data_IF_716773521911
#
_entry.id   IF_716773521911
#
_cell.length_a   1.000
_cell.length_b   1.000
_cell.length_c   1.000
_cell.angle_alpha   90.00
_cell.angle_beta   90.00
_cell.angle_gamma   90.00
#
_symmetry.space_group_name_H-M   'P 1'
#
loop_
_entity.id
_entity.type
_entity.pdbx_description
1 polymer ?
#
# COMPACT_ATOMS: atom_id res chain seq x y z
N UNK A 1 9.51 26.33 0.97
CA UNK A 1 10.61 26.08 1.28
C UNK A 1 10.88 25.77 2.37
N UNK A 2 10.74 23.87 2.47
CA UNK A 2 10.95 23.34 3.11
C UNK A 2 12.04 22.23 2.55
N UNK A 3 13.04 22.89 2.43
CA UNK A 3 14.09 21.95 1.74
C UNK A 3 15.59 21.68 2.54
N UNK A 4 15.28 22.07 4.04
CA UNK A 4 16.18 22.46 5.25
C UNK A 4 16.39 21.51 6.34
N UNK A 5 15.79 20.01 6.20
CA UNK A 5 15.57 19.08 7.27
C UNK A 5 16.25 17.62 6.98
N UNK A 6 15.72 17.74 5.77
CA UNK A 6 15.69 16.21 5.00
C UNK A 6 17.74 16.98 4.04
N UNK A 7 18.38 17.33 4.47
CA UNK A 7 19.55 17.31 3.47
C UNK A 7 20.29 16.39 4.07
N UNK A 8 20.53 15.39 3.75
CA UNK A 8 21.02 13.83 4.48
C UNK A 8 21.22 13.05 3.42
N UNK A 9 21.36 13.13 2.16
CA UNK A 9 21.63 12.46 1.06
C UNK A 9 21.15 10.89 1.08
N UNK A 10 19.61 10.59 1.50
CA UNK A 10 19.27 9.55 1.69
C UNK A 10 18.23 9.71 -0.03
N UNK A 11 17.57 8.51 -0.13
CA UNK A 11 16.49 7.90 -0.95
C UNK A 11 15.62 8.06 -0.20
N UNK A 12 14.29 8.56 -0.68
CA UNK A 12 13.08 8.27 -0.07
C UNK A 12 11.73 7.34 -0.46
N UNK A 13 11.06 6.86 0.48
CA UNK A 13 10.02 6.71 -0.05
C UNK A 13 8.89 7.53 0.28
N UNK A 14 8.40 7.83 -0.87
CA UNK A 14 6.86 8.53 -0.88
C UNK A 14 5.65 7.55 -0.64
N UNK A 15 4.69 7.64 -0.31
CA UNK A 15 3.17 7.93 0.28
C UNK A 15 2.31 8.58 -0.24
N UNK A 16 1.63 8.65 -1.63
CA UNK A 16 0.56 9.34 -1.67
C UNK A 16 -0.65 9.06 -2.08
N UNK A 17 -2.18 10.22 -1.59
CA UNK A 17 -2.77 9.77 -1.85
C UNK A 17 -3.73 10.70 -1.94
N UNK A 18 -4.44 10.23 -3.54
CA UNK A 18 -5.53 11.31 -3.63
C UNK A 18 -6.60 10.79 -3.82
N UNK A 19 -7.51 11.36 -2.27
CA UNK A 19 -8.77 11.01 -1.77
C UNK A 19 -10.10 11.73 -2.05
N UNK A 20 -11.22 11.11 -2.97
CA UNK A 20 -12.35 11.67 -3.28
C UNK A 20 -13.55 11.15 -2.49
N UNK A 21 -13.95 12.20 -2.13
CA UNK A 21 -15.45 12.51 -1.37
C UNK A 21 -16.92 12.18 -2.34
N UNK A 22 -17.10 11.64 -1.91
CA UNK A 22 -19.31 11.30 -2.50
C UNK A 22 -19.56 12.61 -3.75
N UNK A 23 -19.22 13.69 -3.32
CA UNK A 23 -19.03 15.34 -4.00
C UNK A 23 -18.15 14.84 -5.51
N UNK A 24 -17.19 14.23 -5.41
CA UNK A 24 -16.03 14.12 -6.31
C UNK A 24 -15.06 15.37 -6.26
N UNK A 25 -14.81 16.02 -4.59
CA UNK A 25 -13.49 16.71 -4.70
C UNK A 25 -12.57 15.87 -3.96
N UNK A 26 -11.40 16.18 -4.94
CA UNK A 26 -10.11 15.55 -4.69
C UNK A 26 -9.02 16.03 -3.88
N UNK A 27 -8.91 15.56 -2.48
CA UNK A 27 -7.82 15.72 -1.64
C UNK A 27 -6.89 15.48 -1.68
N UNK A 28 -5.73 15.75 -1.72
CA UNK A 28 -4.39 15.07 -1.80
C UNK A 28 -3.53 15.20 -0.34
N UNK A 29 -2.37 14.01 0.05
CA UNK A 29 -2.16 14.01 0.80
C UNK A 29 -1.01 13.25 0.77
N UNK A 30 0.53 13.77 0.91
CA UNK A 30 1.62 12.77 1.17
C UNK A 30 2.52 13.08 1.85
N UNK A 31 3.34 11.49 2.35
CA UNK A 31 3.62 11.53 3.59
C UNK A 31 5.10 10.69 2.73
N UNK A 32 6.48 10.76 3.30
CA UNK A 32 7.78 10.44 3.32
C UNK A 32 8.51 9.75 4.32
N UNK A 33 9.24 8.82 3.58
CA UNK A 33 10.29 8.24 4.87
C UNK A 33 11.56 8.06 4.04
N UNK A 34 12.76 7.39 4.87
CA UNK A 34 14.07 7.47 4.33
C UNK A 34 13.63 5.67 4.07
N UNK A 35 14.16 5.43 2.58
CA UNK A 35 13.71 4.48 1.97
C UNK A 35 14.23 3.27 2.53
N UNK A 36 15.73 3.04 2.64
CA UNK A 36 16.37 2.22 3.30
C UNK A 36 15.70 1.79 4.80
N UNK A 37 15.69 0.87 5.41
CA UNK A 37 15.72 -0.35 4.68
C UNK A 37 13.91 -1.01 4.54
N UNK A 38 13.75 0.24 4.36
CA UNK A 38 11.82 -0.34 4.76
C UNK A 38 10.81 0.11 3.77
N UNK A 39 11.34 1.32 2.79
CA UNK A 39 10.42 1.58 2.19
C UNK A 39 10.45 0.95 0.56
N UNK A 40 10.43 -0.31 0.42
CA UNK A 40 9.89 -1.12 -0.49
C UNK A 40 8.69 -1.51 -0.60
N UNK A 41 8.05 -1.55 -1.88
CA UNK A 41 6.49 -2.40 -1.58
C UNK A 41 5.89 -3.43 -0.16
N UNK A 42 6.68 -4.45 -0.29
CA UNK A 42 6.24 -5.30 0.54
C UNK A 42 6.41 -5.06 2.12
N UNK A 43 7.26 -3.80 2.47
CA UNK A 43 6.72 -3.57 3.69
C UNK A 43 6.00 -2.78 3.88
N UNK A 44 5.54 -1.67 2.93
CA UNK A 44 4.54 -0.64 3.22
C UNK A 44 3.22 -0.89 2.71
N UNK A 45 2.82 -1.85 1.74
CA UNK A 45 1.51 -2.61 1.25
C UNK A 45 0.65 -2.81 2.64
N UNK A 46 1.16 -4.08 3.46
CA UNK A 46 0.52 -4.15 4.51
C UNK A 46 -0.03 -3.06 4.98
N UNK A 47 0.63 -1.90 5.24
CA UNK A 47 0.00 -0.64 5.76
C UNK A 47 -1.37 -0.51 5.37
N UNK A 48 -1.03 -0.37 3.68
CA UNK A 48 -2.04 0.13 3.16
C UNK A 48 -3.68 -1.24 2.87
N UNK A 49 -3.26 -2.90 2.86
CA UNK A 49 -4.21 -3.48 2.98
C UNK A 49 -5.04 -3.70 4.17
N UNK A 50 -4.58 -3.10 5.43
CA UNK A 50 -4.76 -3.16 6.72
C UNK A 50 -5.54 -1.64 6.70
N UNK A 51 -5.34 -0.78 6.12
CA UNK A 51 -6.36 0.51 5.89
C UNK A 51 -7.53 0.20 4.85
N UNK A 52 -7.71 -0.53 4.35
CA UNK A 52 -8.44 -0.63 3.28
C UNK A 52 -9.44 -1.73 3.85
N UNK A 53 -9.01 -2.85 4.80
CA UNK A 53 -9.81 -3.57 5.17
C UNK A 53 -10.61 -3.30 7.07
N UNK A 54 -10.03 -2.01 7.54
CA UNK A 54 -10.73 -1.07 8.68
C UNK A 54 -11.38 -0.37 7.85
N UNK A 55 -11.28 0.46 7.13
CA UNK A 55 -12.49 0.95 6.36
C UNK A 55 -13.65 0.10 5.87
N UNK A 56 -13.43 -1.24 5.45
CA UNK A 56 -14.47 -2.27 5.06
C UNK A 56 -15.10 -2.36 6.21
N UNK A 57 -14.26 -3.16 7.53
CA UNK A 57 -14.92 -3.25 8.86
C UNK A 57 -16.06 -2.52 9.51
N UNK A 58 -15.59 -0.95 9.85
CA UNK A 58 -15.75 0.28 10.34
C UNK A 58 -17.04 1.14 9.60
N UNK A 59 -17.29 0.35 8.14
CA UNK A 59 -18.13 1.03 7.19
C UNK A 59 -17.40 2.14 7.19
N UNK A 60 -16.79 2.71 6.84
CA UNK A 60 -16.37 3.82 6.86
C UNK A 60 -15.83 4.68 5.46
N UNK A 61 -16.03 5.49 5.07
CA UNK A 61 -15.24 6.33 3.40
C UNK A 61 -14.34 6.72 4.04
N UNK A 62 -12.89 6.83 2.91
CA UNK A 62 -12.05 7.22 3.39
C UNK A 62 -11.34 8.78 2.57
N UNK A 63 -11.24 9.11 3.92
CA UNK A 63 -11.20 10.79 4.07
C UNK A 63 -9.31 11.17 4.22
N UNK A 64 -8.80 12.10 3.84
CA UNK A 64 -7.50 12.55 3.70
C UNK A 64 -7.20 12.24 5.11
N UNK A 65 -8.29 12.59 5.95
CA UNK A 65 -7.78 12.57 7.80
C UNK A 65 -7.54 11.03 8.08
N UNK A 66 -8.16 10.61 7.50
CA UNK A 66 -8.25 8.91 8.06
C UNK A 66 -7.24 8.37 7.25
N UNK A 67 -6.96 8.96 6.21
CA UNK A 67 -5.50 8.37 5.75
C UNK A 67 -4.13 8.56 6.23
N UNK A 68 -4.20 9.59 6.69
CA UNK A 68 -3.02 10.08 7.41
C UNK A 68 -3.01 10.21 8.59
N UNK A 69 -3.71 9.69 9.34
CA UNK A 69 -4.28 9.25 11.04
C UNK A 69 -3.89 7.91 11.07
N UNK A 70 -3.93 6.88 9.55
CA UNK A 70 -3.48 5.45 9.92
C UNK A 70 -1.96 5.76 9.16
N UNK A 71 -1.84 6.12 8.31
CA UNK A 71 -0.20 5.93 7.91
C UNK A 71 0.59 6.71 8.91
N UNK A 72 0.17 7.92 8.97
CA UNK A 72 1.29 8.10 10.81
C UNK A 72 1.36 7.15 11.78
N UNK A 73 0.26 6.65 11.79
CA UNK A 73 0.89 5.47 13.26
C UNK A 73 1.42 4.30 13.23
N UNK A 74 2.33 4.53 14.26
CA UNK A 74 3.14 3.38 14.46
C UNK A 74 2.28 2.21 14.67
N UNK A 75 1.93 1.38 14.42
CA UNK A 75 0.89 0.43 15.23
C UNK A 75 2.34 -1.14 15.27
N UNK A 76 3.24 -1.42 14.46
CA UNK A 76 4.32 -2.29 14.39
C UNK A 76 5.67 -2.20 14.50
N UNK A 77 6.73 -3.12 14.14
CA UNK A 77 8.15 -3.00 13.95
C UNK A 77 8.19 -2.73 12.62
N UNK A 78 7.50 -2.35 11.63
CA UNK A 78 8.17 -1.54 10.38
C UNK A 78 8.21 -0.36 10.54
N UNK A 79 8.57 0.82 10.44
CA UNK A 79 8.45 2.38 10.19
C UNK A 79 7.71 2.58 9.19
N UNK A 80 6.42 3.65 9.36
CA UNK A 80 5.66 4.03 8.72
C UNK A 80 6.39 6.10 7.74
N UNK A 81 5.59 5.81 6.69
CA UNK A 81 5.97 7.33 5.96
C UNK A 81 4.86 8.28 7.23
N UNK A 82 6.40 9.28 7.53
CA UNK A 82 5.78 10.40 8.83
C UNK A 82 6.21 11.97 8.66
N UNK A 83 7.11 11.92 7.09
CA UNK A 83 7.12 13.22 6.97
C UNK A 83 6.35 14.00 5.95
N UNK A 84 5.56 14.77 6.35
CA UNK A 84 4.61 15.46 5.03
C UNK A 84 5.70 15.97 4.29
N UNK A 85 4.78 15.73 3.09
CA UNK A 85 5.19 15.27 1.47
C UNK A 85 4.31 16.51 0.79
N UNK A 86 4.82 17.37 0.32
CA UNK A 86 4.11 18.22 -0.48
C UNK A 86 4.39 18.40 -1.54
N UNK A 87 5.22 17.72 -2.43
CA UNK A 87 5.73 17.58 -3.88
C UNK A 87 5.20 16.57 -4.14
N UNK A 88 5.63 16.26 -5.76
CA UNK A 88 4.91 15.23 -6.54
C UNK A 88 6.09 14.33 -6.96
N UNK A 89 6.27 13.47 -5.65
CA UNK A 89 7.11 11.84 -5.75
C UNK A 89 7.12 11.29 -7.17
N UNK A 90 6.77 11.59 -8.05
CA UNK A 90 6.95 11.03 -9.48
C UNK A 90 8.03 12.32 -10.26
N UNK A 91 8.39 13.21 -9.70
CA UNK A 91 9.58 14.02 -9.99
C UNK A 91 10.34 14.62 -9.32
N UNK A 92 10.63 13.92 -8.28
CA UNK A 92 11.33 13.90 -7.27
C UNK A 92 12.50 13.22 -7.79
N UNK A 93 13.91 13.85 -7.83
CA UNK A 93 15.12 12.73 -8.22
C UNK A 93 15.41 11.64 -6.34
N UNK A 94 15.02 12.11 -5.53
CA UNK A 94 15.00 11.43 -4.06
C UNK A 94 14.42 10.12 -3.98
N UNK A 95 13.00 10.27 -4.91
CA UNK A 95 12.13 9.23 -4.16
C UNK A 95 12.57 7.62 -5.37
N UNK A 96 12.84 6.95 -4.51
CA UNK A 96 13.40 6.15 -5.57
C UNK A 96 11.70 4.60 -5.02
N UNK A 97 10.99 5.03 -4.35
CA UNK A 97 9.90 4.15 -4.52
C UNK A 97 8.31 5.37 -4.21
N UNK A 98 7.92 5.32 -4.83
CA UNK A 98 6.23 5.96 -5.18
C UNK A 98 5.18 5.05 -4.88
N UNK A 99 4.19 5.12 -3.81
CA UNK A 99 2.88 4.59 -3.46
C UNK A 99 1.99 5.19 -4.45
N UNK A 100 1.52 5.26 -5.11
CA UNK A 100 0.89 6.44 -5.59
C UNK A 100 -0.83 5.42 -5.11
N UNK A 101 -2.42 6.27 -4.87
CA UNK A 101 -3.11 5.72 -4.19
C UNK A 101 -4.35 6.58 -4.87
N UNK A 102 -5.34 6.05 -5.33
CA UNK A 102 -6.33 6.80 -5.62
C UNK A 102 -7.49 6.39 -4.45
N UNK A 103 -8.15 6.99 -3.90
CA UNK A 103 -9.21 6.42 -2.82
C UNK A 103 -10.72 7.39 -2.86
N UNK A 104 -11.51 6.32 -3.59
CA UNK A 104 -13.08 6.93 -3.65
C UNK A 104 -13.94 6.05 -2.79
N UNK A 105 -14.88 6.46 -2.77
CA UNK A 105 -16.04 6.06 -1.69
C UNK A 105 -16.38 4.81 -1.62
N UNK A 106 -16.94 3.34 -0.59
CA UNK A 106 -17.29 2.34 -0.64
C UNK A 106 -18.91 2.37 -2.21
N UNK A 107 -18.22 1.26 -2.79
CA UNK A 107 -19.23 0.38 -3.26
C UNK A 107 -20.00 -0.07 -2.74
N UNK A 108 -21.36 0.37 -3.00
CA UNK A 108 -22.75 0.20 -2.25
C UNK A 108 -22.81 -1.67 -2.04
N UNK A 109 -22.45 -2.20 -3.13
CA UNK A 109 -23.18 -3.83 -2.79
C UNK A 109 -21.78 -4.50 -2.07
N UNK A 110 -20.30 -4.48 -2.84
CA UNK A 110 -19.04 -5.21 -1.91
C UNK A 110 -19.17 -4.99 -0.66
N UNK A 111 -19.30 -3.16 -0.21
CA UNK A 111 -18.67 -2.46 1.18
C UNK A 111 -17.52 -2.24 0.82
N UNK A 112 -16.66 -2.45 -0.14
CA UNK A 112 -15.23 -2.13 0.12
C UNK A 112 -14.71 -0.54 -0.26
N UNK A 113 -14.05 0.11 -0.15
CA UNK A 113 -13.70 1.63 -0.57
C UNK A 113 -12.84 0.99 -2.23
N UNK A 114 -13.78 2.14 -3.03
CA UNK A 114 -12.44 2.07 -4.54
C UNK A 114 -11.19 2.50 -4.13
N UNK A 115 -10.45 1.85 -4.92
CA UNK A 115 -9.08 1.69 -4.52
C UNK A 115 -8.31 1.16 -5.59
N UNK A 116 -7.52 2.36 -6.10
CA UNK A 116 -6.67 2.25 -7.45
C UNK A 116 -5.25 2.38 -7.10
N UNK A 117 -4.02 1.77 -6.85
CA UNK A 117 -2.71 1.78 -6.58
C UNK A 117 -1.93 2.01 -7.80
N UNK A 118 -1.16 2.48 -7.69
CA UNK A 118 0.37 2.80 -8.27
C UNK A 118 1.57 2.74 -7.96
N UNK A 119 2.45 1.32 -7.88
CA UNK A 119 3.49 1.50 -7.73
C UNK A 119 4.26 1.75 -8.65
N UNK A 120 5.54 2.63 -8.22
CA UNK A 120 6.28 3.40 -9.18
C UNK A 120 7.77 3.01 -8.44
N UNK A 121 8.64 2.16 -8.78
CA UNK A 121 10.19 1.73 -8.34
C UNK A 121 11.05 2.57 -9.09
N UNK A 122 12.03 3.22 -9.16
CA UNK A 122 13.20 3.72 -9.55
C UNK A 122 14.07 3.15 -8.67
N UNK A 123 15.10 2.89 -10.21
CA UNK A 123 16.66 2.77 -10.18
C UNK A 123 17.35 4.20 -9.29
N UNK A 124 18.28 3.80 -8.80
CA UNK A 124 19.01 4.60 -8.40
C UNK A 124 20.24 5.20 -9.75
N UNK A 125 20.09 6.99 -9.51
CA UNK A 125 21.26 7.51 -10.97
C UNK A 125 20.44 8.39 -11.79
N UNK A 126 21.36 8.98 -12.52
CA UNK A 126 20.91 9.91 -13.46
C UNK A 126 19.97 9.27 -14.47
N UNK A 127 18.81 9.42 -14.62
CA UNK A 127 18.02 8.86 -15.81
C UNK A 127 17.24 7.46 -15.55
N UNK A 128 17.16 7.20 -14.21
CA UNK A 128 17.02 5.62 -13.98
C UNK A 128 15.62 5.21 -14.70
N UNK A 129 15.68 3.89 -14.99
CA UNK A 129 14.85 3.21 -15.65
C UNK A 129 13.64 2.89 -14.34
N UNK A 130 12.47 2.92 -14.57
CA UNK A 130 11.41 3.15 -13.55
C UNK A 130 10.42 1.84 -14.12
N UNK A 131 10.03 0.92 -12.73
CA UNK A 131 8.83 0.55 -13.03
C UNK A 131 7.38 0.68 -12.75
N UNK A 132 6.38 0.51 -13.33
CA UNK A 132 5.06 0.95 -13.04
C UNK A 132 4.00 -0.33 -12.50
N UNK A 133 3.62 -0.51 -11.45
CA UNK A 133 3.02 -1.70 -11.35
C UNK A 133 1.14 -1.04 -10.88
N UNK A 134 0.14 -1.32 -11.50
CA UNK A 134 -1.04 -0.82 -11.30
C UNK A 134 -1.56 -2.20 -10.68
N UNK A 135 -2.73 -1.71 -9.94
CA UNK A 135 -3.72 -2.18 -9.01
C UNK A 135 -4.90 -1.71 -9.11
N UNK A 136 -6.26 -2.66 -9.50
CA UNK A 136 -7.53 -1.87 -9.39
C UNK A 136 -8.63 -2.63 -8.08
N UNK A 137 -8.96 -2.23 -6.90
CA UNK A 137 -9.91 -2.75 -6.40
C UNK A 137 -9.10 -3.21 -4.80
N UNK A 138 -9.77 -3.51 -4.42
CA UNK A 138 -8.87 -4.14 -2.57
C UNK A 138 -7.96 -5.01 -2.87
N UNK A 139 -9.01 -6.36 -3.59
CA UNK A 139 -8.59 -7.73 -4.06
C UNK A 139 -7.54 -7.49 -4.56
N UNK A 140 -7.05 -7.11 -5.37
CA UNK A 140 -5.93 -7.10 -6.29
C UNK A 140 -4.96 -6.28 -5.73
N UNK A 141 -5.16 -5.59 -5.18
CA UNK A 141 -4.28 -4.55 -4.26
C UNK A 141 -3.56 -5.39 -2.85
N UNK A 142 -4.85 -6.35 -2.31
CA UNK A 142 -4.24 -7.18 -1.28
C UNK A 142 -3.47 -8.74 -1.82
N UNK A 143 -3.73 -9.20 -3.16
CA UNK A 143 -3.04 -9.99 -3.62
C UNK A 143 -1.55 -9.61 -4.18
N UNK A 144 -1.37 -8.33 -4.55
CA UNK A 144 -0.10 -7.54 -5.00
C UNK A 144 0.61 -7.61 -3.88
N UNK A 145 0.29 -7.37 -2.44
CA UNK A 145 0.98 -7.12 -1.65
C UNK A 145 1.43 -8.69 -0.65
N UNK A 146 0.74 -9.85 -0.96
CA UNK A 146 1.18 -11.66 -0.92
C UNK A 146 2.16 -11.54 -1.36
N UNK A 147 2.17 -11.27 -2.80
CA UNK A 147 2.69 -11.60 -3.81
C UNK A 147 4.28 -11.51 -3.12
N UNK A 148 4.10 -9.89 -3.29
CA UNK A 148 5.73 -8.70 -2.70
C UNK A 148 6.15 -9.13 -1.23
N UNK A 149 5.06 -9.65 -0.60
CA UNK A 149 5.41 -10.28 0.73
C UNK A 149 6.41 -11.89 0.51
N UNK A 150 5.76 -12.37 -0.27
CA UNK A 150 5.85 -13.84 -0.28
C UNK A 150 7.47 -13.85 -1.13
N UNK A 151 7.79 -12.92 -1.95
CA UNK A 151 9.10 -12.34 -2.73
C UNK A 151 10.28 -12.53 -1.40
N UNK A 152 9.70 -10.96 -1.05
CA UNK A 152 10.91 -10.76 0.18
C UNK A 152 11.11 -11.73 1.32
N UNK A 153 9.98 -12.92 1.78
CA UNK A 153 10.16 -13.64 2.88
C UNK A 153 11.07 -14.34 2.31
N UNK A 154 11.21 -14.91 1.27
CA UNK A 154 12.38 -15.71 0.12
C UNK A 154 14.05 -15.08 0.00
N UNK A 155 13.63 -13.79 -0.07
CA UNK A 155 14.94 -13.02 -0.49
C UNK A 155 15.76 -12.54 1.01
N UNK A 156 14.69 -12.46 1.72
CA UNK A 156 15.23 -12.69 3.42
C UNK A 156 15.53 -14.11 3.69
N UNK A 157 15.03 -15.17 3.38
CA UNK A 157 15.20 -16.78 3.73
C UNK A 157 16.79 -16.88 3.48
N UNK A 158 16.62 -16.55 2.06
CA UNK A 158 18.32 -16.54 0.98
C UNK A 158 19.31 -15.97 1.25
N UNK A 159 18.89 -14.35 1.73
CA UNK A 159 20.08 -13.67 2.74
C UNK A 159 20.52 -14.72 4.39
N UNK A 160 19.55 -14.66 4.94
CA UNK A 160 19.67 -15.46 6.26
C UNK A 160 20.57 -16.68 6.34
N UNK A 161 20.54 -17.55 4.99
CA UNK A 161 21.11 -18.64 4.86
C UNK A 161 22.46 -18.29 4.77
N UNK A 162 22.67 -17.53 3.34
CA UNK A 162 24.25 -16.86 2.89
C UNK A 162 24.86 -15.98 4.28
N UNK A 163 24.49 -15.71 5.23
CA UNK A 163 25.11 -14.81 6.48
C UNK A 163 25.06 -15.30 7.96
N UNK A 164 24.14 -16.46 7.98
CA UNK A 164 23.78 -16.95 8.76
C UNK A 164 23.17 -16.28 10.07
N UNK A 165 22.39 -15.21 9.79
CA UNK A 165 21.82 -13.96 10.52
C UNK A 165 20.67 -14.52 10.58
N UNK A 166 19.96 -14.71 12.33
CA UNK A 166 18.42 -14.49 13.03
C UNK A 166 18.03 -13.86 12.80
N UNK A 167 18.37 -12.37 12.73
CA UNK A 167 17.92 -11.34 12.35
C UNK A 167 16.93 -11.43 11.23
N UNK A 168 17.81 -11.76 10.40
CA UNK A 168 16.97 -12.11 8.72
C UNK A 168 15.61 -13.14 9.04
N UNK A 169 16.11 -14.28 9.77
CA UNK A 169 15.15 -15.27 9.68
C UNK A 169 13.65 -13.96 10.60
N UNK A 170 14.11 -13.76 11.95
CA UNK A 170 12.89 -13.13 12.65
C UNK A 170 12.07 -11.72 11.15
N UNK A 171 12.71 -11.39 10.23
CA UNK A 171 12.14 -10.32 9.48
C UNK A 171 11.59 -11.17 8.38
N UNK A 172 12.33 -12.38 8.20
CA UNK A 172 11.35 -13.43 7.33
C UNK A 172 10.13 -13.92 7.69
N UNK A 173 9.93 -14.23 8.91
CA UNK A 173 8.22 -14.29 9.57
C UNK A 173 7.84 -13.25 9.77
N UNK A 174 7.81 -12.18 9.87
CA UNK A 174 7.10 -11.06 9.77
C UNK A 174 6.55 -10.87 8.30
N UNK A 175 7.38 -11.12 7.37
CA UNK A 175 6.83 -10.83 6.00
C UNK A 175 6.28 -12.27 5.87
N UNK A 176 6.59 -12.93 6.17
CA UNK A 176 5.44 -14.73 5.78
C UNK A 176 3.76 -13.97 6.63
N UNK A 177 3.93 -13.75 7.93
CA UNK A 177 2.71 -13.44 8.71
C UNK A 177 2.05 -12.14 8.14
N UNK A 178 2.89 -11.27 7.32
CA UNK A 178 1.47 -10.06 6.99
C UNK A 178 1.30 -10.68 4.87
N UNK A 179 2.07 -11.40 4.60
CA UNK A 179 1.29 -12.08 3.19
C UNK A 179 0.56 -13.24 3.70
N UNK A 180 0.62 -13.74 4.51
CA UNK A 180 -0.76 -14.90 5.13
C UNK A 180 -2.32 -13.61 5.49
N UNK A 181 -1.30 -12.85 6.34
CA UNK A 181 -3.00 -11.43 6.39
C UNK A 181 -3.10 -11.05 5.40
N UNK A 182 -2.84 -10.88 4.46
CA UNK A 182 -2.99 -10.27 2.93
C UNK A 182 -3.94 -10.92 2.19
N UNK A 183 -3.90 -12.29 2.15
CA UNK A 183 -4.18 -13.23 1.51
C UNK A 183 -5.66 -13.46 1.90
N UNK A 184 -5.75 -13.44 3.56
CA UNK A 184 -6.96 -13.41 4.42
C UNK A 184 -8.05 -12.22 3.47
N UNK A 185 -7.10 -10.75 3.51
CA UNK A 185 -8.25 -9.64 2.85
C UNK A 185 -8.51 -9.94 1.64
N UNK A 186 -7.95 -10.33 0.52
CA UNK A 186 -7.62 -11.23 -0.33
C UNK A 186 -8.95 -12.13 -0.85
N UNK A 187 -8.82 -12.75 0.12
CA UNK A 187 -9.93 -13.50 -0.03
C UNK A 187 -11.18 -12.98 0.24
N UNK A 188 -11.37 -12.31 1.51
CA UNK A 188 -12.80 -11.68 2.04
C UNK A 188 -13.15 -10.94 0.99
N UNK A 189 -12.50 -9.91 0.38
CA UNK A 189 -12.95 -8.88 -0.96
C UNK A 189 -12.85 -10.11 -2.14
N UNK A 190 -12.70 -11.17 -2.49
CA UNK A 190 -12.88 -12.00 -3.28
C UNK A 190 -14.52 -12.43 -3.53
N UNK A 191 -14.66 -13.14 -2.18
CA UNK A 191 -15.99 -13.34 -1.54
C UNK A 191 -17.15 -12.80 -1.54
N UNK A 192 -17.17 -11.33 -0.94
CA UNK A 192 -18.17 -10.18 -1.47
C UNK A 192 -18.15 -10.03 -2.97
N UNK A 193 -17.18 -9.76 -3.78
CA UNK A 193 -17.89 -9.74 -4.99
C UNK A 193 -18.37 -11.17 -5.88
N UNK A 194 -17.78 -12.22 -5.25
CA UNK A 194 -18.48 -13.30 -6.21
C UNK A 194 -19.99 -13.40 -5.57
N UNK A 195 -20.22 -12.63 -4.09
CA UNK A 195 -21.82 -12.91 -3.48
C UNK A 195 -22.58 -11.82 -4.56
N UNK A 196 -21.83 -11.04 -4.74
CA UNK A 196 -22.55 -9.53 -5.31
C UNK A 196 -23.25 -10.50 -6.86
N UNK A 197 -22.10 -10.82 -7.33
CA UNK A 197 -22.54 -11.58 -9.21
C UNK A 197 -23.16 -12.38 -8.69
N UNK A 198 -23.45 -13.31 -8.01
CA UNK A 198 -24.56 -14.04 -8.04
C UNK A 198 -25.85 -13.98 -7.80
N UNK A 199 -26.00 -13.00 -6.72
CA UNK A 199 -27.14 -12.20 -6.58
C UNK A 199 -27.40 -11.84 -8.08
N UNK A 200 -27.14 -10.58 -8.51
CA UNK A 200 -27.48 -10.30 -9.67
C UNK A 200 -27.69 -11.21 -10.73
N UNK A 201 -26.99 -12.19 -11.08
CA UNK A 201 -27.31 -13.44 -11.75
C UNK A 201 -28.46 -14.17 -11.78
N UNK A 202 -28.49 -14.37 -10.07
CA UNK A 202 -30.33 -14.92 -9.70
C UNK A 202 -31.69 -13.91 -9.96
N UNK A 203 -31.19 -12.84 -10.48
CA UNK A 203 -32.58 -11.73 -10.52
C UNK A 203 -32.17 -11.44 -11.91
N UNK A 204 -31.69 -11.90 -12.96
CA UNK A 204 -32.08 -12.16 -14.13
C UNK A 204 -32.67 -13.43 -14.66
N UNK A 205 -32.76 -14.48 -13.19
CA UNK A 205 -33.32 -15.58 -13.96
C UNK A 205 -34.70 -15.59 -13.81
N UNK A 206 -34.77 -14.68 -12.27
CA UNK A 206 -36.07 -14.45 -11.81
C UNK A 206 -37.40 -13.39 -11.88
N UNK A 207 -36.69 -12.62 -13.57
CA UNK A 207 -37.36 -11.55 -14.14
C UNK A 207 -38.01 -12.24 -15.58
#
# INVERSE_FOLDING_TARGET
MLRTELRLNATLFVAQAAVSNHTGLIARTGLAMPAAPFGSPAWQLPALVSYLHHLYQDEQDPSPELWRSHTERQTGPVPRPHIRYHADGLHDPDAVCVLDIQLGPRDEETGWPAADLAVIEQEEGACPFGRVTRRHGAEAIAAYAAEELTAEHAALMDRARRHQDAALVRLAGLAQRAAEWADKVRAAAHADAVHVQADRARARITR
#
